data_IF_084954680824
#
_entry.id   IF_084954680824
#
_cell.length_a   1.000
_cell.length_b   1.000
_cell.length_c   1.000
_cell.angle_alpha   90.00
_cell.angle_beta   90.00
_cell.angle_gamma   90.00
#
_symmetry.space_group_name_H-M   'P 1'
#
loop_
_entity.id
_entity.type
_entity.pdbx_description
1 polymer ?
#
# COMPACT_ATOMS: atom_id res chain seq x y z
N UNK A 1 0.11 11.91 -6.29
CA UNK A 1 -1.25 12.43 -4.70
C UNK A 1 -1.63 10.87 -4.70
N UNK A 2 -1.71 10.58 -3.33
CA UNK A 2 -2.44 9.05 -3.11
C UNK A 2 -3.45 8.76 -4.22
N UNK A 3 -4.49 9.12 -4.93
CA UNK A 3 -5.24 8.88 -5.61
C UNK A 3 -4.61 8.89 -7.22
N UNK A 4 -3.44 9.39 -7.27
CA UNK A 4 -2.63 8.97 -8.99
C UNK A 4 -1.92 7.23 -8.17
N UNK A 5 -1.19 7.09 -7.14
CA UNK A 5 -0.82 6.27 -7.05
C UNK A 5 -1.71 4.82 -6.93
N UNK A 6 -2.99 5.10 -6.47
CA UNK A 6 -3.63 3.77 -6.41
C UNK A 6 -4.33 3.61 -7.85
N UNK A 7 -4.71 4.63 -8.39
CA UNK A 7 -5.48 4.54 -9.86
C UNK A 7 -4.57 4.04 -10.44
N UNK A 8 -2.85 4.40 -10.59
CA UNK A 8 -1.96 3.59 -11.23
C UNK A 8 -1.90 2.27 -11.35
N UNK A 9 -1.98 2.20 -9.96
CA UNK A 9 -1.29 0.35 -9.80
C UNK A 9 -2.78 -0.38 -10.25
N UNK A 10 -4.13 0.21 -9.94
CA UNK A 10 -5.41 -0.27 -10.03
C UNK A 10 -5.25 -0.50 -11.81
N UNK A 11 -4.76 0.28 -12.61
CA UNK A 11 -4.99 0.59 -14.25
C UNK A 11 -4.16 -0.65 -14.73
N UNK A 12 -3.12 -0.90 -14.07
CA UNK A 12 -2.39 -2.29 -14.48
C UNK A 12 -3.32 -3.77 -13.88
N UNK A 13 -4.09 -4.32 -13.25
CA UNK A 13 -5.01 -4.77 -13.58
C UNK A 13 -6.11 -5.02 -14.88
N UNK A 14 -6.33 -3.97 -15.36
CA UNK A 14 -7.81 -4.09 -16.09
C UNK A 14 -6.97 -3.15 -17.91
N UNK A 15 -5.51 -3.22 -17.87
CA UNK A 15 -4.85 -2.57 -18.90
C UNK A 15 -4.80 -3.54 -19.87
N UNK A 16 -5.50 -3.57 -20.76
CA UNK A 16 -5.66 -4.47 -22.26
C UNK A 16 -4.11 -4.84 -23.15
N UNK A 17 -3.11 -4.41 -22.48
CA UNK A 17 -1.84 -4.51 -23.03
C UNK A 17 -1.04 -4.97 -22.57
N UNK A 18 -1.73 -5.74 -21.37
CA UNK A 18 -0.72 -6.45 -20.42
C UNK A 18 -1.16 -7.68 -20.55
N UNK A 19 -0.83 -8.71 -20.91
CA UNK A 19 -1.30 -9.99 -20.76
C UNK A 19 -1.10 -10.99 -19.87
N UNK A 20 -2.05 -11.84 -19.61
CA UNK A 20 -1.55 -12.71 -18.69
C UNK A 20 0.09 -13.50 -18.37
N UNK A 21 0.59 -13.11 -17.53
CA UNK A 21 2.26 -14.09 -17.61
C UNK A 21 3.16 -12.83 -17.63
N UNK A 22 2.96 -11.42 -18.16
CA UNK A 22 3.96 -10.24 -18.74
C UNK A 22 4.44 -10.09 -17.24
N UNK A 23 5.95 -10.14 -17.10
CA UNK A 23 6.71 -9.01 -15.69
C UNK A 23 5.98 -7.62 -15.87
N UNK A 24 5.69 -7.43 -14.38
CA UNK A 24 5.10 -6.39 -13.99
C UNK A 24 6.16 -5.90 -12.87
N UNK A 25 6.83 -4.95 -13.17
CA UNK A 25 7.85 -4.57 -12.43
C UNK A 25 7.15 -3.25 -11.25
N UNK A 26 7.22 -3.20 -10.39
CA UNK A 26 6.67 -1.53 -9.55
C UNK A 26 7.70 -1.45 -8.72
N UNK A 27 8.11 0.31 -9.33
CA UNK A 27 9.25 0.65 -8.27
C UNK A 27 8.70 1.81 -7.19
N UNK A 28 8.70 2.27 -5.90
CA UNK A 28 8.48 3.13 -5.02
C UNK A 28 9.65 3.51 -4.24
N UNK A 29 10.06 5.35 -4.38
CA UNK A 29 11.16 5.44 -3.98
C UNK A 29 10.65 6.69 -3.11
N UNK A 30 10.54 6.92 -1.79
CA UNK A 30 10.32 7.34 -0.84
C UNK A 30 10.30 7.79 0.91
N UNK A 31 9.26 7.87 1.28
CA UNK A 31 9.04 8.07 3.06
C UNK A 31 7.79 6.75 2.89
N UNK A 32 8.35 6.03 3.83
CA UNK A 32 7.39 4.93 4.41
C UNK A 32 7.04 5.01 6.06
N UNK A 33 5.93 4.65 6.69
CA UNK A 33 5.81 4.91 8.35
C UNK A 33 5.19 3.92 8.61
N UNK A 34 5.45 3.76 9.93
CA UNK A 34 4.68 2.62 10.76
C UNK A 34 4.11 3.16 11.81
N UNK A 35 2.92 2.39 12.14
CA UNK A 35 1.43 2.58 12.73
C UNK A 35 1.21 1.64 13.84
N UNK A 36 1.68 2.07 15.17
CA UNK A 36 1.67 0.60 16.05
C UNK A 36 0.24 0.73 16.61
N UNK A 37 -0.10 -0.47 16.55
CA UNK A 37 -1.81 -0.42 16.57
C UNK A 37 -1.94 0.02 18.21
N UNK A 38 -1.02 -0.21 19.35
CA UNK A 38 -1.35 -0.12 20.77
C UNK A 38 -1.59 1.74 21.00
N UNK A 39 -0.62 2.19 20.21
CA UNK A 39 -1.09 4.03 20.04
C UNK A 39 -2.94 4.02 19.58
N UNK A 40 -3.87 3.02 19.08
CA UNK A 40 -4.83 2.99 18.63
C UNK A 40 -5.77 1.92 19.76
N UNK A 41 -5.86 1.56 20.09
CA UNK A 41 -6.23 0.33 20.84
C UNK A 41 -5.77 0.70 22.05
N UNK A 42 -6.30 0.74 23.36
CA UNK A 42 -6.30 0.92 24.72
C UNK A 42 -6.28 -0.16 25.47
N UNK A 43 -6.38 -1.49 25.14
CA UNK A 43 -6.77 -2.61 25.76
C UNK A 43 -5.44 -3.49 25.19
N UNK A 44 -5.21 -4.12 26.42
CA UNK A 44 -3.78 -4.83 25.99
C UNK A 44 -4.41 -6.12 25.23
N UNK A 45 -4.80 -6.27 24.53
CA UNK A 45 -5.68 -7.43 23.67
C UNK A 45 -4.59 -7.59 22.71
N UNK A 46 -5.29 -8.91 21.72
CA UNK A 46 -4.53 -9.24 20.61
C UNK A 46 -4.73 -7.92 19.48
N UNK A 47 -5.78 -6.99 19.96
CA UNK A 47 -5.65 -5.97 18.94
C UNK A 47 -4.63 -5.11 18.90
N UNK A 48 -4.26 -4.44 19.79
CA UNK A 48 -3.34 -3.98 20.30
C UNK A 48 -1.65 -4.17 19.89
N UNK A 49 -1.36 -5.31 19.56
CA UNK A 49 -0.14 -5.80 19.15
C UNK A 49 0.16 -5.65 17.69
N UNK A 50 1.10 -5.49 17.20
CA UNK A 50 1.68 -5.49 16.01
C UNK A 50 1.64 -3.74 15.33
N UNK A 51 2.09 -3.59 13.88
CA UNK A 51 2.69 -2.32 13.42
C UNK A 51 1.61 -2.16 12.14
N UNK A 52 1.04 -1.35 11.52
CA UNK A 52 0.78 -1.09 10.24
C UNK A 52 2.14 -0.23 9.29
N UNK A 53 2.37 -0.88 8.59
CA UNK A 53 3.32 -0.52 7.88
C UNK A 53 2.87 0.54 6.47
N UNK A 54 2.94 1.61 5.91
CA UNK A 54 2.76 2.52 4.97
C UNK A 54 3.65 2.99 4.26
N UNK A 55 3.30 3.16 2.60
CA UNK A 55 4.31 4.21 1.57
C UNK A 55 3.38 5.81 2.18
N UNK A 56 4.39 6.47 2.04
CA UNK A 56 3.39 7.85 2.13
C UNK A 56 3.28 8.63 0.99
N UNK A 57 1.95 8.97 0.61
CA UNK A 57 1.96 9.93 -0.66
C UNK A 57 2.20 11.70 -0.21
N UNK A 58 2.60 11.96 -1.09
CA UNK A 58 3.56 13.37 -1.52
C UNK A 58 2.23 14.47 -0.70
N UNK A 59 0.93 14.34 -1.31
CA UNK A 59 -0.02 14.96 -0.37
C UNK A 59 -0.86 14.53 0.66
N UNK A 60 -0.08 13.71 1.40
CA UNK A 60 -0.91 13.01 2.55
C UNK A 60 -0.66 14.55 3.75
N UNK A 61 -2.25 14.49 3.71
CA UNK A 61 -3.00 15.55 5.10
C UNK A 61 -2.97 15.63 6.13
N UNK A 62 -2.60 15.60 7.13
CA UNK A 62 -3.11 15.37 8.66
C UNK A 62 -4.29 16.15 8.92
N UNK A 63 -5.49 15.95 8.92
CA UNK A 63 -6.40 16.01 8.66
C UNK A 63 -7.47 15.57 10.07
N UNK A 64 -8.58 16.76 10.41
CA UNK A 64 -9.23 15.87 11.33
C UNK A 64 -10.13 14.75 11.01
N UNK A 65 -10.76 13.59 11.64
CA UNK A 65 -11.40 12.51 11.56
C UNK A 65 -12.33 12.78 10.65
N UNK A 66 -12.90 13.83 10.64
CA UNK A 66 -14.23 14.39 10.17
C UNK A 66 -14.30 15.24 9.01
N UNK A 67 -12.57 16.16 8.44
CA UNK A 67 -12.53 16.87 7.30
C UNK A 67 -10.98 16.55 6.66
N UNK A 68 -10.92 15.86 5.41
CA UNK A 68 -9.96 15.78 4.25
C UNK A 68 -8.63 15.56 4.66
N UNK A 69 -8.66 14.28 5.38
CA UNK A 69 -6.88 13.93 5.34
C UNK A 69 -7.28 13.16 4.61
N UNK A 70 -5.63 13.29 4.32
CA UNK A 70 -5.58 12.16 3.15
C UNK A 70 -4.53 11.19 3.58
N UNK A 71 -4.48 10.18 4.19
CA UNK A 71 -3.89 8.60 4.49
C UNK A 71 -3.02 8.49 3.39
N UNK A 72 -2.00 7.49 4.77
CA UNK A 72 -0.94 6.70 3.73
C UNK A 72 -1.64 5.75 2.81
N UNK A 73 -0.85 5.51 2.36
CA UNK A 73 -1.53 3.95 1.33
C UNK A 73 -0.49 2.98 2.26
N UNK A 74 -1.76 1.91 3.45
CA UNK A 74 -1.25 0.77 4.19
C UNK A 74 -0.40 -0.42 2.97
N UNK A 75 0.14 -1.17 3.79
CA UNK A 75 0.82 -2.46 3.63
C UNK A 75 -0.54 -3.33 2.87
N UNK A 76 -1.82 -3.26 3.75
CA UNK A 76 -2.95 -4.30 3.44
C UNK A 76 -3.64 -3.80 2.25
N UNK A 77 -3.34 -2.27 2.18
CA UNK A 77 -3.85 -1.62 1.10
C UNK A 77 -3.55 -1.99 -0.12
N UNK A 78 -1.74 -1.54 0.02
CA UNK A 78 -0.75 -2.36 -1.39
C UNK A 78 -0.85 -4.03 -1.45
N UNK A 79 -1.31 -4.32 -0.79
CA UNK A 79 -0.99 -5.98 -0.88
C UNK A 79 -2.47 -6.59 -1.29
N UNK A 80 -3.51 -6.06 -1.06
CA UNK A 80 -5.20 -5.91 -2.07
C UNK A 80 -4.81 -5.75 -3.25
N UNK A 81 -4.46 -4.91 -3.41
CA UNK A 81 -4.04 -4.03 -5.33
C UNK A 81 -3.12 -5.17 -5.92
N UNK A 82 -1.88 -5.78 -4.98
CA UNK A 82 -1.15 -6.72 -5.74
C UNK A 82 -1.85 -7.66 -6.39
N UNK A 83 -2.88 -8.30 -5.04
CA UNK A 83 -3.54 -9.37 -5.25
C UNK A 83 -4.59 -9.66 -6.61
N UNK A 84 -5.16 -8.35 -6.65
CA UNK A 84 -5.97 -7.91 -7.82
C UNK A 84 -5.21 -8.31 -9.00
N UNK A 85 -3.95 -7.64 -9.10
CA UNK A 85 -3.55 -7.24 -10.16
C UNK A 85 -2.85 -9.26 -10.51
N UNK A 86 -2.23 -9.73 -9.57
CA UNK A 86 -2.06 -11.26 -9.52
C UNK A 86 -2.92 -12.07 -10.54
N UNK A 87 -4.11 -11.50 -9.79
CA UNK A 87 -5.51 -12.42 -9.97
C UNK A 87 -6.11 -12.19 -11.58
N UNK A 88 -5.55 -10.90 -12.12
CA UNK A 88 -6.36 -10.63 -13.72
C UNK A 88 -4.98 -10.90 -14.45
N UNK A 89 -3.62 -10.62 -14.25
CA UNK A 89 -2.14 -10.69 -14.97
C UNK A 89 -1.15 -11.80 -14.62
N UNK A 90 -2.01 -12.24 -14.05
CA UNK A 90 -0.58 -13.30 -13.38
C UNK A 90 0.69 -12.94 -12.27
N UNK A 91 1.11 -13.88 -11.62
CA UNK A 91 1.66 -14.15 -10.39
C UNK A 91 3.32 -13.20 -10.87
N UNK A 92 3.40 -12.77 -12.39
CA UNK A 92 5.01 -12.20 -12.28
C UNK A 92 5.29 -10.94 -12.09
N UNK A 93 5.03 -10.58 -10.31
CA UNK A 93 4.93 -8.86 -10.18
C UNK A 93 6.41 -9.00 -9.19
N UNK A 94 7.29 -8.10 -9.05
CA UNK A 94 8.23 -7.38 -8.62
C UNK A 94 7.99 -6.36 -8.46
N UNK A 95 7.90 -5.97 -6.92
CA UNK A 95 8.22 -4.75 -6.18
C UNK A 95 9.17 -4.06 -5.63
N UNK A 96 9.81 -3.13 -6.15
CA UNK A 96 10.85 -2.43 -5.27
C UNK A 96 10.88 -1.47 -4.48
N UNK A 97 10.44 -1.12 -3.38
CA UNK A 97 10.64 -0.56 -2.09
C UNK A 97 11.58 0.02 -1.59
N UNK A 98 11.98 1.33 -1.96
CA UNK A 98 13.20 1.96 -1.66
C UNK A 98 12.67 3.35 -0.52
N UNK A 99 12.31 2.73 0.76
CA UNK A 99 11.70 3.68 1.74
C UNK A 99 12.18 2.90 3.43
N UNK A 100 11.57 3.54 4.01
CA UNK A 100 11.74 2.78 5.22
C UNK A 100 10.17 2.19 5.62
N UNK A 101 10.43 1.53 6.81
CA UNK A 101 9.51 0.71 6.92
C UNK A 101 8.24 0.05 6.03
N UNK A 102 9.17 -0.83 4.55
CA UNK A 102 8.86 -2.08 4.01
C UNK A 102 8.37 -3.47 3.94
N UNK A 103 8.81 -4.01 5.53
CA UNK A 103 8.79 -5.38 5.41
C UNK A 103 7.92 -5.84 5.07
N UNK A 104 6.81 -5.71 5.44
CA UNK A 104 5.27 -6.19 5.59
C UNK A 104 4.75 -6.33 4.35
N UNK A 105 5.19 -5.56 3.11
CA UNK A 105 4.42 -5.06 1.62
C UNK A 105 4.75 -6.41 0.70
N UNK A 106 4.75 -7.99 1.57
CA UNK A 106 4.67 -8.73 0.70
C UNK A 106 3.89 -10.31 1.27
N UNK A 107 3.17 -10.28 2.71
CA UNK A 107 2.49 -10.99 3.34
C UNK A 107 1.19 -11.45 2.71
#
# INVERSE_FOLDING_TARGET
TRVNIIETLLSLSVDPRIQHGDNIIIYFSGHGSSYFCSNYYKTDGIESKGCIEAICPMDRAPGSPFHGSIPDISDQEFNTILAEISRTKGPHITCILDCCYASSVSR
#
